data_IF_300734124324
#
_entry.id   IF_300734124324
#
_cell.length_a   1.000
_cell.length_b   1.000
_cell.length_c   1.000
_cell.angle_alpha   90.00
_cell.angle_beta   90.00
_cell.angle_gamma   90.00
#
_symmetry.space_group_name_H-M   'P 1'
#
loop_
_entity.id
_entity.type
_entity.pdbx_description
1 polymer ?
#
# COMPACT_ATOMS: atom_id res chain seq x y z
N UNK A 1 37.12 2.88 7.79
CA UNK A 1 35.82 2.41 8.42
C UNK A 1 34.68 2.28 7.46
N UNK A 2 34.21 1.06 6.87
CA UNK A 2 33.50 1.18 5.94
C UNK A 2 32.47 0.91 6.33
N UNK A 3 31.16 1.04 7.04
CA UNK A 3 30.23 0.46 7.25
C UNK A 3 28.87 -0.19 6.08
N UNK A 4 28.83 -1.34 6.43
CA UNK A 4 28.33 -1.85 5.24
C UNK A 4 26.70 -1.81 6.10
N UNK A 5 25.72 -1.55 5.76
CA UNK A 5 24.71 -1.47 6.33
C UNK A 5 23.64 -2.32 5.61
N UNK A 6 23.01 -3.86 5.51
CA UNK A 6 22.41 -4.71 4.61
C UNK A 6 20.97 -4.11 5.42
N UNK A 7 19.74 -3.64 4.79
CA UNK A 7 18.42 -3.34 5.06
C UNK A 7 18.10 -4.92 4.64
N UNK A 8 17.65 -5.57 5.81
CA UNK A 8 17.02 -7.12 5.26
C UNK A 8 15.21 -7.24 5.57
N UNK A 9 14.80 -6.08 4.94
CA UNK A 9 13.25 -6.23 5.05
C UNK A 9 12.94 -6.51 3.50
N UNK A 10 13.78 -7.27 3.01
CA UNK A 10 13.29 -7.94 1.55
C UNK A 10 13.51 -9.74 1.15
N UNK A 11 14.74 -9.93 1.93
CA UNK A 11 15.06 -11.39 1.95
C UNK A 11 14.55 -12.44 2.90
N UNK A 12 13.59 -12.23 3.74
CA UNK A 12 12.90 -13.99 4.70
C UNK A 12 11.46 -13.31 4.92
N UNK A 13 11.37 -12.19 4.53
CA UNK A 13 9.65 -11.74 4.98
C UNK A 13 9.10 -11.05 3.41
N UNK A 14 7.94 -11.75 2.91
CA UNK A 14 7.20 -11.64 1.95
C UNK A 14 6.82 -10.22 1.97
N UNK A 15 7.54 -8.96 2.40
CA UNK A 15 7.00 -7.50 2.49
C UNK A 15 5.77 -7.36 1.75
N UNK A 16 5.97 -7.22 1.05
CA UNK A 16 4.36 -6.98 -0.52
C UNK A 16 3.24 -7.31 0.58
N UNK A 17 3.20 -8.57 0.67
CA UNK A 17 2.40 -9.05 1.79
C UNK A 17 1.68 -8.13 2.79
N UNK A 18 2.75 -8.12 3.70
CA UNK A 18 2.39 -7.46 5.25
C UNK A 18 2.09 -5.98 4.66
N UNK A 19 3.07 -5.42 3.85
CA UNK A 19 2.46 -4.00 3.36
C UNK A 19 1.40 -3.82 2.76
N UNK A 20 0.57 -4.78 1.72
CA UNK A 20 -0.80 -4.66 1.54
C UNK A 20 -2.02 -4.87 2.39
N UNK A 21 -1.66 -5.74 3.60
CA UNK A 21 -2.63 -6.18 4.81
C UNK A 21 -2.51 -4.93 5.38
N UNK A 22 -1.51 -4.31 5.60
CA UNK A 22 -1.66 -3.24 6.72
C UNK A 22 -1.83 -1.92 5.78
N UNK A 23 -1.24 -1.88 4.39
CA UNK A 23 -2.11 -0.80 3.84
C UNK A 23 -4.10 -0.98 3.65
N UNK A 24 -3.87 -2.06 3.35
CA UNK A 24 -6.07 -2.14 3.56
C UNK A 24 -6.31 -1.87 4.52
N UNK A 25 -6.07 -2.47 5.75
CA UNK A 25 -6.59 -1.85 7.31
C UNK A 25 -5.93 -0.13 7.59
N UNK A 26 -5.02 -0.01 7.07
CA UNK A 26 -4.75 1.95 7.40
C UNK A 26 -5.57 2.33 6.38
N UNK A 27 -6.27 2.30 4.96
CA UNK A 27 -6.84 2.40 4.32
C UNK A 27 -7.94 2.62 4.44
N UNK A 28 -9.09 1.51 4.96
CA UNK A 28 -10.54 0.61 5.80
C UNK A 28 -10.49 2.17 7.40
N UNK A 29 -9.52 2.47 7.52
CA UNK A 29 -9.73 3.23 8.74
C UNK A 29 -9.73 5.09 8.30
N UNK A 30 -9.24 5.16 7.58
CA UNK A 30 -9.27 6.50 6.69
C UNK A 30 -10.18 6.68 6.00
N UNK A 31 -10.91 6.21 4.97
CA UNK A 31 -11.58 6.11 4.33
C UNK A 31 -13.05 5.17 4.16
N UNK A 32 -13.73 4.50 5.38
CA UNK A 32 -14.76 3.46 5.47
C UNK A 32 -15.75 3.25 4.79
N UNK A 33 -15.90 4.44 4.00
CA UNK A 33 -16.71 4.07 2.81
C UNK A 33 -16.67 3.83 1.45
N UNK A 34 -14.98 3.61 1.12
CA UNK A 34 -14.47 3.59 -0.01
C UNK A 34 -15.08 2.26 -1.11
N UNK A 35 -15.84 2.40 -1.74
CA UNK A 35 -16.46 1.33 -2.90
C UNK A 35 -15.06 0.44 -3.04
N UNK A 36 -13.81 0.58 -3.08
CA UNK A 36 -12.83 -0.28 -3.01
C UNK A 36 -12.60 -1.22 -1.96
N UNK A 37 -12.86 -0.93 -0.89
CA UNK A 37 -13.03 -2.17 0.35
C UNK A 37 -13.88 -3.35 0.03
N UNK A 38 -14.66 -3.46 -0.93
CA UNK A 38 -15.59 -4.44 -0.80
C UNK A 38 -14.76 -5.62 -1.85
N UNK A 39 -13.65 -4.95 -2.88
CA UNK A 39 -13.05 -5.88 -3.62
C UNK A 39 -11.42 -6.14 -2.64
N UNK A 40 -11.13 -5.36 -1.84
CA UNK A 40 -9.80 -4.92 -0.51
C UNK A 40 -9.93 -6.24 -0.02
N UNK A 41 -10.79 -6.41 0.99
CA UNK A 41 -11.11 -6.84 2.46
C UNK A 41 -10.94 -8.67 1.98
N UNK A 42 -11.27 -9.20 0.63
CA UNK A 42 -11.12 -10.78 0.60
C UNK A 42 -10.01 -11.04 0.55
N UNK A 43 -9.29 -9.89 -0.41
CA UNK A 43 -7.52 -10.41 -0.82
C UNK A 43 -6.49 -10.25 0.03
N UNK A 44 -7.36 -9.14 1.15
CA UNK A 44 -6.56 -8.73 2.89
C UNK A 44 -6.53 -10.20 3.34
N UNK A 45 -8.26 -10.46 3.96
CA UNK A 45 -8.26 -11.84 4.59
C UNK A 45 -7.06 -12.81 3.91
N UNK A 46 -7.53 -13.61 2.25
CA UNK A 46 -6.34 -14.22 1.97
C UNK A 46 -5.10 -13.84 2.45
N UNK A 47 -4.76 -12.83 2.46
CA UNK A 47 -3.29 -12.43 2.72
C UNK A 47 -2.81 -12.70 4.24
N UNK A 48 -3.42 -12.41 4.80
CA UNK A 48 -3.39 -12.32 6.46
C UNK A 48 -3.49 -13.67 6.63
N UNK A 49 -4.28 -14.34 6.09
CA UNK A 49 -4.59 -16.19 6.38
C UNK A 49 -3.11 -16.92 5.88
N UNK A 50 -2.35 -16.21 4.90
CA UNK A 50 -1.19 -17.02 4.72
C UNK A 50 -1.94 -17.82 3.21
N UNK A 51 -2.77 -17.65 2.75
CA UNK A 51 -2.68 -17.62 1.29
C UNK A 51 -2.41 -16.89 0.13
N UNK A 52 -2.74 -17.28 -1.13
CA UNK A 52 -1.81 -17.27 -1.76
C UNK A 52 -2.46 -16.72 -3.24
N UNK A 53 -4.11 -16.64 -2.95
CA UNK A 53 -5.12 -16.31 -4.38
C UNK A 53 -5.19 -15.01 -4.67
N UNK A 54 -4.54 -14.09 -3.74
CA UNK A 54 -4.44 -12.37 -3.68
C UNK A 54 -3.32 -12.37 -4.88
N UNK A 55 -2.37 -12.68 -4.55
CA UNK A 55 -1.01 -12.98 -5.72
C UNK A 55 -1.64 -13.29 -6.95
N UNK A 56 -2.38 -13.19 -7.65
CA UNK A 56 -2.94 -13.50 -8.34
C UNK A 56 -3.99 -12.65 -9.30
N UNK A 57 -4.86 -11.60 -8.14
CA UNK A 57 -5.78 -10.80 -8.39
C UNK A 57 -5.13 -9.65 -8.87
N UNK A 58 -5.37 -9.10 -10.07
CA UNK A 58 -5.68 -7.49 -11.14
C UNK A 58 -5.29 -6.45 -9.73
N UNK A 59 -5.80 -6.30 -8.59
CA UNK A 59 -5.80 -5.41 -7.89
C UNK A 59 -4.69 -5.29 -7.28
N UNK A 60 -3.87 -6.41 -7.13
CA UNK A 60 -2.88 -6.72 -5.73
C UNK A 60 -1.70 -6.60 -7.29
N UNK A 61 -1.44 -6.94 -7.93
CA UNK A 61 -0.64 -7.01 -9.39
C UNK A 61 -0.23 -4.92 -9.64
N UNK A 62 -1.60 -4.63 -9.76
CA UNK A 62 -1.47 -3.08 -9.75
C UNK A 62 -1.05 -2.44 -8.62
N UNK A 63 -1.49 -2.58 -7.46
CA UNK A 63 -1.10 -2.04 -6.09
C UNK A 63 0.72 -2.43 -5.91
N UNK A 64 1.01 -3.39 -6.08
CA UNK A 64 2.67 -4.32 -5.72
C UNK A 64 3.67 -3.26 -7.66
N UNK A 65 2.53 -3.14 -8.83
CA UNK A 65 3.15 -2.11 -10.03
C UNK A 65 3.77 -0.82 -9.51
N UNK A 66 2.98 -0.25 -8.43
CA UNK A 66 3.39 1.07 -7.91
C UNK A 66 4.33 1.10 -6.75
N UNK A 67 4.42 -0.10 -6.45
CA UNK A 67 5.84 0.27 -5.42
C UNK A 67 7.01 0.41 -5.74
N UNK A 68 7.18 0.49 -7.16
CA UNK A 68 8.65 0.87 -7.32
C UNK A 68 8.84 2.61 -7.39
N UNK A 69 7.53 3.00 -7.82
CA UNK A 69 6.78 4.23 -7.61
C UNK A 69 7.22 5.69 -6.24
N UNK A 70 6.65 4.63 -5.29
CA UNK A 70 6.50 5.23 -4.00
C UNK A 70 6.74 4.15 -2.75
N UNK A 71 7.91 3.75 -1.82
CA UNK A 71 8.42 2.83 -0.76
C UNK A 71 7.99 3.25 1.02
N UNK A 72 7.24 4.34 0.98
CA UNK A 72 6.80 4.84 2.43
C UNK A 72 5.94 4.49 3.04
N UNK A 73 5.33 4.55 4.10
CA UNK A 73 4.06 4.38 4.37
C UNK A 73 2.73 5.32 3.90
N UNK A 74 2.96 6.15 3.36
CA UNK A 74 1.93 7.27 2.61
C UNK A 74 1.74 6.95 1.19
N UNK A 75 2.85 6.13 0.51
CA UNK A 75 2.93 5.61 -0.61
C UNK A 75 1.59 4.53 -0.92
N UNK A 76 1.51 3.96 0.10
CA UNK A 76 0.88 2.95 -0.29
C UNK A 76 -0.40 3.41 -0.08
N UNK A 77 -1.14 4.53 0.64
CA UNK A 77 -2.43 4.55 0.77
C UNK A 77 -2.58 5.90 -0.86
N UNK A 78 -1.79 6.36 -1.81
CA UNK A 78 -1.48 6.96 -2.49
C UNK A 78 -1.87 6.06 -3.67
N UNK A 79 -1.01 4.70 -3.64
CA UNK A 79 -1.21 3.52 -4.27
C UNK A 79 -2.55 3.02 -4.64
N UNK A 80 -3.01 2.80 -3.25
CA UNK A 80 -4.53 2.12 -3.28
C UNK A 80 -5.92 3.81 -3.31
N UNK A 81 -5.43 4.38 -3.39
CA UNK A 81 -5.71 5.68 -3.84
C UNK A 81 -6.37 5.82 -5.45
N UNK A 82 -5.47 6.02 -6.03
CA UNK A 82 -4.71 5.68 -7.40
C UNK A 82 -6.01 4.64 -7.93
N UNK A 83 -5.77 3.72 -7.33
CA UNK A 83 -6.77 2.14 -7.72
C UNK A 83 -8.22 2.57 -7.56
N UNK A 84 -8.36 2.92 -6.24
CA UNK A 84 -9.81 3.40 -6.88
C UNK A 84 -10.08 4.91 -7.21
N UNK A 85 -9.48 5.31 -7.82
CA UNK A 85 -9.95 6.72 -8.51
C UNK A 85 -9.53 6.15 -10.11
N UNK A 86 -9.37 4.79 -10.36
CA UNK A 86 -9.25 4.81 -11.69
C UNK A 86 -8.01 5.26 -12.16
N UNK A 87 -6.92 5.76 -11.82
CA UNK A 87 -6.09 6.40 -12.18
C UNK A 87 -4.65 5.56 -12.50
N UNK A 88 -4.35 5.90 -13.85
CA UNK A 88 -3.25 5.29 -14.72
C UNK A 88 -2.09 5.97 -14.45
N UNK A 89 -1.02 5.09 -13.74
CA UNK A 89 0.07 6.21 -13.19
C UNK A 89 1.16 5.35 -14.22
N UNK A 90 2.08 5.87 -14.92
CA UNK A 90 2.89 4.74 -15.67
C UNK A 90 4.17 5.18 -15.40
N UNK A 91 4.19 6.15 -14.82
CA UNK A 91 6.01 6.80 -14.91
C UNK A 91 5.69 7.67 -13.21
N UNK A 92 7.11 7.66 -12.88
CA UNK A 92 7.43 8.57 -11.02
C UNK A 92 6.56 10.50 -11.49
N UNK A 93 6.60 10.75 -13.32
CA UNK A 93 6.15 12.55 -12.98
C UNK A 93 4.99 11.94 -12.66
N UNK A 94 4.03 11.04 -13.38
CA UNK A 94 2.92 10.76 -13.18
C UNK A 94 2.41 10.82 -11.38
N UNK A 95 3.02 9.54 -11.14
CA UNK A 95 3.15 9.52 -9.61
C UNK A 95 2.83 10.80 -8.17
N UNK A 96 4.35 11.13 -9.13
CA UNK A 96 4.58 12.96 -8.49
C UNK A 96 3.35 13.77 -8.19
N UNK A 97 3.16 14.04 -9.50
CA UNK A 97 1.31 14.88 -9.99
C UNK A 97 0.75 14.39 -8.75
N UNK A 98 0.12 13.10 -8.97
CA UNK A 98 -1.17 12.37 -7.78
C UNK A 98 -0.90 12.47 -6.62
N UNK A 99 0.21 12.01 -5.85
CA UNK A 99 0.83 12.52 -4.50
C UNK A 99 0.71 13.97 -4.18
N UNK A 100 1.20 15.10 -5.30
CA UNK A 100 0.70 16.40 -4.91
C UNK A 100 -0.87 17.05 -4.65
N UNK A 101 -1.57 16.28 -5.35
CA UNK A 101 -3.57 16.38 -5.74
C UNK A 101 -3.90 15.71 -4.64
N UNK A 102 -3.27 14.45 -3.77
CA UNK A 102 -3.61 13.72 -2.34
C UNK A 102 -4.20 15.07 -1.75
N UNK A 103 -2.95 16.03 -1.32
CA UNK A 103 -2.82 16.89 -0.19
C UNK A 103 -1.79 16.73 1.10
N UNK A 104 -1.18 17.24 1.03
CA UNK A 104 -0.02 16.77 2.51
C UNK A 104 -1.04 16.22 3.84
N UNK A 105 -2.00 16.68 4.07
CA UNK A 105 -3.07 16.47 5.39
C UNK A 105 -3.78 15.33 5.05
N UNK A 106 -3.96 14.85 4.03
CA UNK A 106 -4.45 13.21 3.80
C UNK A 106 -3.57 11.84 3.86
N UNK A 107 -2.17 12.45 3.59
CA UNK A 107 -0.86 11.61 3.21
C UNK A 107 -0.44 11.66 5.10
N UNK A 108 0.02 12.57 5.89
CA UNK A 108 0.05 12.56 7.64
C UNK A 108 -0.94 11.57 8.29
N UNK A 109 -2.27 11.47 7.54
CA UNK A 109 -3.49 10.94 8.42
C UNK A 109 -2.89 9.44 8.06
N UNK A 110 -2.50 8.91 6.62
CA UNK A 110 -2.61 7.67 6.46
C UNK A 110 -0.84 7.29 6.89
N UNK A 111 -0.10 7.81 6.69
CA UNK A 111 0.92 7.43 7.85
C UNK A 111 0.65 7.02 9.18
N UNK A 112 -0.07 7.89 9.66
CA UNK A 112 -0.65 7.91 11.02
C UNK A 112 -1.11 6.80 11.14
N UNK A 113 -1.86 6.30 10.44
CA UNK A 113 -3.21 5.23 10.30
C UNK A 113 -2.53 3.60 9.93
N UNK A 114 -1.55 3.42 9.19
CA UNK A 114 -0.13 2.88 8.64
C UNK A 114 0.20 2.22 9.63
N UNK A 115 1.11 3.07 10.84
CA UNK A 115 1.85 2.56 12.05
C UNK A 115 0.64 2.07 12.90
N UNK A 116 -0.15 2.28 13.26
CA UNK A 116 -0.98 2.13 13.64
C UNK A 116 -1.52 0.94 13.43
N UNK A 117 -1.75 0.82 12.14
CA UNK A 117 -2.38 -1.12 12.11
C UNK A 117 -1.01 -2.01 11.48
N UNK A 118 -0.28 -1.50 11.83
CA UNK A 118 1.18 -2.57 12.03
C UNK A 118 1.32 -3.54 12.92
N UNK A 119 1.34 -2.06 13.31
CA UNK A 119 1.52 -2.10 15.78
C UNK A 119 0.38 -3.17 15.86
N UNK A 120 -0.47 -3.37 15.05
CA UNK A 120 -0.96 -5.01 15.69
C UNK A 120 -1.15 -5.92 15.30
N UNK A 121 -0.24 -6.27 14.08
CA UNK A 121 0.13 -7.32 13.44
C UNK A 121 1.00 -7.98 14.19
#
# INVERSE_FOLDING_TARGET
>A
MHILALDFDGVLCDSSREVFVVAVDAYASQEPGSALLDRLRPLRDDALGGGVDFRSDALYTVFTGLLPLGNRAEDFGVSLKAIEDETVIEDQEGYDTFYREIGQKWLDTFHEAFYTARSRL
#
